data_IF_018587564540
#
_entry.id   IF_018587564540
#
_cell.length_a   1.000
_cell.length_b   1.000
_cell.length_c   1.000
_cell.angle_alpha   90.00
_cell.angle_beta   90.00
_cell.angle_gamma   90.00
#
_symmetry.space_group_name_H-M   'P 1'
#
loop_
_entity.id
_entity.type
_entity.pdbx_description
1 polymer ?
#
# COMPACT_ATOMS: atom_id res chain seq x y z
N UNK A 1 -49.63 10.28 -22.72
CA UNK A 1 -48.55 11.04 -21.92
C UNK A 1 -48.28 10.33 -20.88
N UNK A 2 -47.66 8.98 -21.04
CA UNK A 2 -47.61 7.52 -19.43
C UNK A 2 -46.13 7.65 -19.51
N UNK A 3 -46.23 8.24 -17.93
CA UNK A 3 -45.06 8.83 -16.77
C UNK A 3 -44.84 7.09 -16.63
N UNK A 4 -43.30 6.53 -17.34
CA UNK A 4 -43.07 5.38 -16.65
C UNK A 4 -42.17 6.05 -15.17
N UNK A 5 -42.84 5.16 -13.93
CA UNK A 5 -42.27 5.30 -12.54
C UNK A 5 -41.29 4.34 -12.19
N UNK A 6 -39.80 5.23 -11.58
CA UNK A 6 -39.01 4.35 -10.98
C UNK A 6 -39.26 3.01 -10.34
N UNK A 7 -39.19 2.06 -9.40
CA UNK A 7 -38.84 1.24 -8.66
C UNK A 7 -38.05 1.63 -7.64
N UNK A 8 -38.22 2.05 -6.22
CA UNK A 8 -37.49 2.27 -5.19
C UNK A 8 -38.63 1.03 -4.23
N UNK A 9 -37.61 0.12 -3.99
CA UNK A 9 -38.12 -1.23 -3.04
C UNK A 9 -38.01 -0.97 -1.55
N UNK A 10 -38.59 -0.55 -0.11
CA UNK A 10 -38.09 -0.81 0.86
C UNK A 10 -39.43 -1.35 1.25
N UNK A 11 -38.94 -2.73 2.06
CA UNK A 11 -40.42 -3.20 2.97
C UNK A 11 -40.06 -2.32 4.24
N UNK A 12 -40.76 -1.85 5.02
CA UNK A 12 -40.99 -1.06 6.01
C UNK A 12 -41.70 -2.85 7.06
N UNK A 13 -40.66 -2.62 8.26
CA UNK A 13 -41.17 -3.92 9.39
C UNK A 13 -42.17 -3.71 9.89
N UNK A 14 -43.10 -2.38 9.71
CA UNK A 14 -44.28 -1.66 10.05
C UNK A 14 -45.57 -2.37 9.63
N UNK A 15 -45.22 -3.23 8.07
CA UNK A 15 -46.14 -3.62 7.55
C UNK A 15 -46.09 -5.36 7.60
N UNK A 16 -45.20 -5.63 8.05
CA UNK A 16 -45.56 -7.44 8.65
C UNK A 16 -45.99 -7.11 9.86
N UNK A 17 -46.25 -6.15 10.95
CA UNK A 17 -47.05 -6.64 11.62
C UNK A 17 -48.53 -6.64 11.89
N UNK A 18 -49.06 -6.05 10.62
CA UNK A 18 -50.14 -5.75 10.04
C UNK A 18 -51.13 -7.01 9.65
N UNK A 19 -50.26 -7.98 9.60
CA UNK A 19 -50.88 -9.51 8.68
C UNK A 19 -51.16 -10.81 9.98
N UNK A 20 -50.57 -10.34 10.83
CA UNK A 20 -50.89 -11.65 11.58
C UNK A 20 -52.02 -11.16 12.58
N UNK A 21 -53.38 -10.75 12.13
CA UNK A 21 -54.51 -11.14 12.92
C UNK A 21 -55.60 -10.72 11.92
N UNK A 22 -56.04 -11.76 11.11
CA UNK A 22 -57.29 -12.73 10.63
C UNK A 22 -57.68 -13.60 10.52
N UNK A 23 -58.08 -14.17 10.78
CA UNK A 23 -58.49 -16.00 11.37
C UNK A 23 -58.23 -16.67 9.97
N UNK A 24 -57.36 -18.49 10.39
CA UNK A 24 -58.05 -19.16 10.57
C UNK A 24 -58.67 -20.27 9.98
N UNK A 25 -57.42 -21.46 10.16
CA UNK A 25 -58.40 -22.78 9.44
C UNK A 25 -57.83 -23.60 8.35
N UNK A 26 -56.80 -24.43 8.27
CA UNK A 26 -56.67 -25.77 7.62
C UNK A 26 -56.25 -25.45 5.97
N UNK A 27 -55.42 -26.21 5.63
CA UNK A 27 -55.07 -26.68 4.72
C UNK A 27 -55.81 -27.65 3.85
N UNK A 28 -56.18 -27.64 2.69
CA UNK A 28 -56.12 -28.71 1.23
C UNK A 28 -55.91 -27.80 -0.25
N UNK A 29 -54.59 -28.48 -1.15
CA UNK A 29 -54.42 -28.26 -2.43
C UNK A 29 -55.55 -27.63 -3.64
N UNK A 30 -55.28 -26.55 -4.71
CA UNK A 30 -55.34 -26.54 -5.70
C UNK A 30 -55.17 -24.33 -6.61
N UNK A 31 -54.38 -24.21 -7.18
CA UNK A 31 -53.60 -24.33 -8.05
C UNK A 31 -52.73 -23.34 -8.52
N UNK A 32 -51.75 -23.32 -8.04
CA UNK A 32 -50.51 -22.23 -8.06
C UNK A 32 -50.00 -22.58 -9.24
N UNK A 33 -50.22 -21.75 -10.25
CA UNK A 33 -49.98 -21.50 -11.63
C UNK A 33 -50.53 -20.30 -11.99
N UNK A 34 -49.70 -19.10 -11.24
CA UNK A 34 -48.64 -18.35 -11.73
C UNK A 34 -47.56 -18.65 -12.95
N UNK A 35 -47.58 -18.49 -14.40
CA UNK A 35 -46.55 -19.13 -14.80
C UNK A 35 -45.45 -17.76 -14.58
N UNK A 36 -44.05 -18.69 -14.03
CA UNK A 36 -43.07 -18.32 -13.81
C UNK A 36 -42.14 -17.58 -14.93
N UNK A 37 -42.15 -16.28 -15.14
CA UNK A 37 -41.57 -15.28 -16.46
C UNK A 37 -40.77 -14.83 -15.30
N UNK A 38 -39.87 -15.46 -14.60
CA UNK A 38 -38.40 -14.43 -14.60
C UNK A 38 -37.68 -14.74 -15.63
N UNK A 39 -38.10 -13.82 -16.88
CA UNK A 39 -36.64 -13.77 -17.58
C UNK A 39 -35.59 -13.65 -17.18
N UNK A 40 -35.05 -14.69 -17.07
CA UNK A 40 -33.93 -14.99 -16.87
C UNK A 40 -32.78 -13.89 -17.82
N UNK A 41 -32.56 -12.84 -17.01
CA UNK A 41 -31.74 -12.03 -17.72
C UNK A 41 -30.64 -12.90 -17.72
N UNK A 42 -29.76 -12.65 -19.32
CA UNK A 42 -28.78 -13.26 -19.30
C UNK A 42 -27.82 -12.86 -18.38
N UNK A 43 -27.22 -14.04 -17.78
CA UNK A 43 -26.47 -13.84 -16.84
C UNK A 43 -24.94 -13.60 -17.30
N UNK A 44 -24.51 -12.54 -17.26
CA UNK A 44 -23.37 -11.60 -17.07
C UNK A 44 -22.16 -12.71 -15.95
N UNK A 45 -21.16 -13.31 -16.14
CA UNK A 45 -20.49 -14.15 -15.55
C UNK A 45 -19.09 -13.48 -15.43
N UNK A 46 -18.57 -12.67 -14.97
CA UNK A 46 -17.27 -11.94 -14.69
C UNK A 46 -15.80 -13.22 -14.16
N UNK A 47 -14.82 -12.57 -14.80
CA UNK A 47 -13.79 -13.31 -14.90
C UNK A 47 -12.56 -12.78 -14.94
N UNK A 48 -11.65 -12.89 -13.72
CA UNK A 48 -10.37 -11.86 -13.89
C UNK A 48 -9.59 -13.09 -14.39
N UNK A 49 -8.81 -12.75 -15.38
CA UNK A 49 -7.66 -13.71 -16.02
C UNK A 49 -6.18 -13.25 -15.83
N UNK A 50 -6.22 -11.98 -14.96
CA UNK A 50 -4.69 -11.41 -14.85
C UNK A 50 -5.00 -10.47 -13.56
N UNK A 51 -4.12 -10.30 -12.76
CA UNK A 51 -3.70 -10.75 -11.71
C UNK A 51 -3.98 -12.15 -11.51
N UNK A 52 -3.34 -13.17 -11.35
CA UNK A 52 -3.46 -14.60 -10.41
C UNK A 52 -3.76 -14.71 -9.03
N UNK A 53 -4.87 -15.08 -8.03
CA UNK A 53 -4.56 -14.94 -6.96
C UNK A 53 -3.73 -15.44 -6.33
N UNK A 54 -3.24 -14.77 -4.99
CA UNK A 54 -2.26 -14.75 -4.53
C UNK A 54 -1.08 -14.54 -5.32
N UNK A 55 -1.15 -13.57 -6.27
CA UNK A 55 0.61 -13.35 -7.09
C UNK A 55 0.92 -12.09 -6.11
N UNK A 56 2.37 -12.12 -6.03
CA UNK A 56 2.90 -10.78 -5.76
C UNK A 56 3.82 -10.24 -6.38
N UNK A 57 3.74 -9.09 -6.00
CA UNK A 57 4.28 -7.93 -6.57
C UNK A 57 5.10 -6.75 -5.38
N UNK A 58 6.00 -5.76 -5.64
CA UNK A 58 6.96 -4.92 -5.35
C UNK A 58 6.03 -3.69 -5.65
N UNK A 59 6.30 -2.76 -4.36
CA UNK A 59 5.97 -1.28 -4.04
C UNK A 59 6.00 -0.86 -6.08
N UNK A 60 4.95 -0.04 -6.48
CA UNK A 60 5.86 0.68 -8.12
C UNK A 60 5.62 -0.51 -8.59
N UNK A 61 5.43 -1.81 -8.87
CA UNK A 61 5.54 -2.67 -9.77
C UNK A 61 4.32 -2.72 -10.35
N UNK A 62 4.47 -2.98 -11.96
CA UNK A 62 3.33 -2.58 -12.93
C UNK A 62 2.30 -4.10 -12.51
N UNK A 63 1.16 -3.77 -12.40
CA UNK A 63 0.38 -5.10 -12.19
C UNK A 63 -0.94 -5.38 -13.32
N UNK A 64 -0.51 -6.14 -14.20
CA UNK A 64 -1.57 -6.35 -15.66
C UNK A 64 -2.61 -6.57 -15.35
N UNK A 65 -3.95 -5.91 -15.37
CA UNK A 65 -5.33 -6.63 -15.39
C UNK A 65 -5.58 -6.99 -16.44
N UNK A 66 -7.34 -7.65 -16.67
CA UNK A 66 -7.39 -8.84 -17.32
C UNK A 66 -8.86 -9.28 -17.29
N UNK A 67 -9.44 -9.05 -17.60
CA UNK A 67 -11.22 -9.40 -17.09
C UNK A 67 -11.52 -10.34 -18.44
N UNK A 68 -12.45 -11.42 -18.33
CA UNK A 68 -13.58 -12.07 -19.08
C UNK A 68 -14.67 -11.95 -18.88
N UNK A 69 -16.11 -11.89 -19.64
CA UNK A 69 -17.07 -12.33 -19.53
C UNK A 69 -17.95 -13.42 -20.09
N UNK A 70 -18.72 -14.64 -19.81
CA UNK A 70 -19.23 -15.35 -20.35
C UNK A 70 -21.29 -14.84 -19.69
N UNK A 71 -21.97 -15.82 -20.27
CA UNK A 71 -23.54 -16.22 -20.54
C UNK A 71 -24.08 -15.05 -21.10
N UNK A 72 -23.55 -13.66 -22.09
CA UNK A 72 -24.29 -12.96 -22.76
C UNK A 72 -23.74 -12.64 -24.13
N UNK A 73 -24.59 -12.75 -24.47
CA UNK A 73 -23.90 -12.26 -26.47
C UNK A 73 -24.32 -10.92 -26.28
N UNK A 74 -24.06 -9.79 -25.04
CA UNK A 74 -24.31 -8.38 -25.51
C UNK A 74 -23.26 -7.60 -24.99
N UNK A 75 -22.52 -6.71 -25.74
CA UNK A 75 -21.54 -5.78 -25.11
C UNK A 75 -21.45 -5.71 -23.30
N UNK A 76 -20.52 -6.42 -23.20
CA UNK A 76 -20.27 -5.86 -21.65
C UNK A 76 -18.83 -4.64 -21.17
N UNK A 77 -19.37 -4.06 -20.21
CA UNK A 77 -18.25 -3.12 -19.79
C UNK A 77 -17.71 -3.39 -18.70
N UNK A 78 -16.42 -3.41 -18.39
CA UNK A 78 -15.46 -3.25 -17.05
C UNK A 78 -15.21 -2.19 -16.18
N UNK A 79 -15.60 -2.18 -15.20
CA UNK A 79 -14.95 -1.71 -14.23
C UNK A 79 -14.05 -1.82 -12.68
N UNK A 80 -12.96 -1.27 -13.15
CA UNK A 80 -11.74 -2.01 -12.12
C UNK A 80 -11.98 -1.09 -10.57
N UNK A 81 -11.91 -1.51 -9.26
CA UNK A 81 -11.86 -0.57 -8.19
C UNK A 81 -10.47 -1.43 -7.25
N UNK A 82 -9.83 -0.91 -6.11
CA UNK A 82 -8.87 -0.99 -5.41
C UNK A 82 -9.31 -0.53 -3.72
N UNK A 83 -8.75 -1.62 -3.56
CA UNK A 83 -8.81 -1.38 -1.96
C UNK A 83 -8.18 -0.59 -1.23
N UNK A 84 -7.40 -0.30 -1.69
CA UNK A 84 -6.46 0.93 -1.11
C UNK A 84 -6.38 2.68 -1.72
N UNK A 85 -7.62 2.56 -2.09
CA UNK A 85 -8.16 3.82 -2.82
C UNK A 85 -7.69 4.20 -4.55
N UNK A 86 -6.49 3.71 -5.03
CA UNK A 86 -6.26 3.53 -6.05
C UNK A 86 -7.13 4.23 -6.94
N UNK A 87 -6.97 5.05 -8.14
CA UNK A 87 -8.11 5.06 -8.64
C UNK A 87 -8.83 4.45 -9.40
N UNK A 88 -9.50 4.00 -9.76
CA UNK A 88 -10.85 2.54 -10.81
C UNK A 88 -10.24 3.65 -12.07
N UNK A 89 -10.90 2.10 -13.04
CA UNK A 89 -11.21 2.86 -14.31
C UNK A 89 -11.81 1.82 -15.47
N UNK A 90 -12.47 2.31 -16.06
CA UNK A 90 -12.55 1.03 -17.02
C UNK A 90 -12.12 0.47 -18.40
N UNK A 91 -12.81 -0.69 -18.56
CA UNK A 91 -11.78 -1.43 -19.96
C UNK A 91 -11.91 -3.12 -19.63
N UNK A 92 -11.58 -3.51 -20.48
CA UNK A 92 -10.93 -5.14 -20.33
C UNK A 92 -10.20 -5.56 -19.60
N UNK A 93 -9.13 -5.16 -20.12
CA UNK A 93 -7.55 -5.11 -19.79
C UNK A 93 -6.86 -3.36 -19.45
N UNK A 94 -6.14 -3.59 -18.72
CA UNK A 94 -5.71 -1.97 -17.80
C UNK A 94 -4.17 -2.90 -17.30
N UNK A 95 -3.84 -1.45 -16.26
CA UNK A 95 -2.85 -1.69 -15.45
C UNK A 95 -3.07 -1.08 -14.64
N UNK A 96 -1.93 -1.28 -13.19
CA UNK A 96 -2.33 -0.77 -11.79
C UNK A 96 -1.10 -0.86 -11.14
N UNK A 97 0.14 0.21 -10.47
CA UNK A 97 1.09 -0.39 -9.93
C UNK A 97 0.96 0.36 -8.10
N UNK A 98 0.99 -0.17 -7.32
CA UNK A 98 0.40 0.67 -5.73
C UNK A 98 1.71 1.01 -5.39
N UNK A 99 1.31 1.91 -4.29
CA UNK A 99 2.14 2.74 -3.77
C UNK A 99 2.80 2.52 -2.51
N UNK A 100 1.55 1.53 -1.68
CA UNK A 100 1.60 1.34 -0.25
C UNK A 100 1.96 -0.27 -0.73
N UNK A 101 2.73 -1.24 0.73
CA UNK A 101 2.63 -2.68 0.96
C UNK A 101 1.20 -3.14 1.95
N UNK A 102 1.01 -4.09 1.13
CA UNK A 102 0.01 -5.12 1.95
C UNK A 102 -0.95 -6.27 1.04
N UNK A 103 -1.66 -6.28 1.47
CA UNK A 103 -2.71 -7.05 0.94
C UNK A 103 -3.63 -6.14 0.00
N UNK A 104 -3.33 -6.21 -1.14
CA UNK A 104 -4.46 -5.53 -2.51
C UNK A 104 -5.64 -6.29 -2.84
N UNK A 105 -7.10 -5.98 -2.91
CA UNK A 105 -7.88 -6.58 -3.39
C UNK A 105 -8.55 -5.66 -4.38
N UNK A 106 -8.56 -6.76 -5.92
CA UNK A 106 -8.41 -5.55 -6.88
C UNK A 106 -10.00 -6.13 -7.34
N UNK A 107 -11.14 -5.51 -7.86
CA UNK A 107 -12.76 -5.70 -7.98
C UNK A 107 -12.27 -5.44 -9.24
N UNK A 108 -13.44 -6.64 -10.21
CA UNK A 108 -13.90 -5.93 -11.53
C UNK A 108 -15.11 -6.02 -11.34
N UNK A 109 -16.12 -5.13 -11.58
CA UNK A 109 -17.24 -5.31 -12.65
C UNK A 109 -18.10 -5.15 -13.58
N UNK A 110 -18.42 -6.19 -14.38
CA UNK A 110 -18.88 -6.93 -15.50
C UNK A 110 -20.62 -6.19 -15.63
N UNK A 111 -20.95 -5.31 -16.35
CA UNK A 111 -21.75 -5.06 -16.52
C UNK A 111 -22.57 -5.42 -18.59
N UNK A 112 -23.80 -5.57 -18.38
CA UNK A 112 -23.77 -5.82 -19.72
C UNK A 112 -25.52 -4.14 -19.87
N UNK A 113 -25.44 -4.64 -21.35
CA UNK A 113 -26.04 -3.50 -21.70
C UNK A 113 -27.78 -3.81 -21.61
N UNK A 114 -28.23 -4.92 -21.31
CA UNK A 114 -29.51 -5.02 -20.82
C UNK A 114 -29.76 -5.25 -19.27
N UNK A 115 -28.47 -4.19 -18.38
CA UNK A 115 -28.71 -4.04 -16.88
C UNK A 115 -28.02 -5.51 -15.60
N UNK A 116 -27.82 -6.38 -16.63
CA UNK A 116 -27.16 -8.03 -16.04
C UNK A 116 -25.75 -7.38 -15.31
N UNK A 117 -25.27 -7.27 -14.31
CA UNK A 117 -23.96 -7.12 -13.80
C UNK A 117 -23.49 -8.34 -12.88
N UNK A 118 -22.43 -8.50 -12.72
CA UNK A 118 -21.33 -9.59 -11.86
C UNK A 118 -20.13 -9.02 -11.66
N UNK A 119 -19.68 -9.02 -9.96
CA UNK A 119 -18.31 -8.69 -9.72
C UNK A 119 -17.73 -10.00 -9.46
N UNK A 120 -16.52 -10.16 -9.57
CA UNK A 120 -15.42 -10.83 -9.14
C UNK A 120 -14.23 -10.17 -8.39
N UNK A 121 -13.28 -10.91 -7.59
CA UNK A 121 -12.55 -10.30 -6.93
C UNK A 121 -11.09 -11.04 -6.88
N UNK A 122 -10.15 -10.49 -6.85
CA UNK A 122 -8.79 -11.28 -6.40
C UNK A 122 -7.86 -10.19 -5.73
N UNK A 123 -7.47 -11.40 -5.19
CA UNK A 123 -5.99 -10.93 -3.71
C UNK A 123 -5.11 -10.97 -4.35
N UNK A 124 -3.86 -9.92 -3.80
CA UNK A 124 -2.72 -9.75 -3.95
C UNK A 124 -1.66 -9.56 -3.22
N UNK A 125 -0.54 -9.81 -3.13
CA UNK A 125 -0.20 -8.96 -1.80
C UNK A 125 0.70 -8.17 -2.51
N UNK A 126 1.18 -7.11 -2.32
CA UNK A 126 2.36 -5.83 -2.39
C UNK A 126 3.60 -5.75 -1.21
N UNK A 127 4.35 -6.28 -1.87
CA UNK A 127 5.58 -6.19 -0.52
C UNK A 127 6.27 -4.66 -0.76
N UNK A 128 6.97 -4.22 0.26
CA UNK A 128 7.58 -3.21 0.62
C UNK A 128 8.82 -3.22 0.06
N UNK A 129 9.36 -2.43 -1.23
CA UNK A 129 10.90 -2.56 -1.44
C UNK A 129 11.43 -2.68 -0.39
N UNK A 130 12.92 -2.95 -0.34
CA UNK A 130 13.42 -3.05 0.73
C UNK A 130 14.27 -1.61 0.73
N UNK A 131 13.98 -1.33 1.46
CA UNK A 131 15.13 0.48 1.68
C UNK A 131 16.22 0.01 2.16
N UNK A 132 17.11 0.22 1.00
CA UNK A 132 18.30 -0.50 1.51
C UNK A 132 19.43 0.82 2.39
N UNK A 133 20.03 0.34 3.02
CA UNK A 133 20.80 1.33 4.42
C UNK A 133 21.91 1.38 4.03
N UNK A 134 22.18 2.96 4.00
CA UNK A 134 23.50 3.32 3.60
C UNK A 134 24.74 2.44 4.06
N UNK A 135 25.66 2.49 3.02
CA UNK A 135 26.85 1.29 3.15
C UNK A 135 27.99 2.42 3.27
N UNK A 136 28.75 2.95 4.42
CA UNK A 136 29.63 3.91 4.16
C UNK A 136 31.26 3.38 4.03
N UNK A 137 31.99 4.12 2.95
CA UNK A 137 32.89 3.83 2.51
C UNK A 137 33.95 5.47 2.92
N UNK A 138 35.50 5.15 2.77
CA UNK A 138 36.28 6.48 2.04
C UNK A 138 36.42 7.37 3.39
N UNK A 139 36.05 6.68 4.87
CA UNK A 139 35.95 7.29 5.86
C UNK A 139 37.76 8.29 6.23
N UNK A 140 37.40 9.26 6.28
CA UNK A 140 38.54 9.75 6.16
C UNK A 140 38.34 11.22 7.31
N UNK A 141 39.54 11.75 7.55
CA UNK A 141 39.49 13.00 8.84
C UNK A 141 41.10 14.24 8.06
N UNK A 142 40.40 15.10 8.43
CA UNK A 142 41.64 16.45 7.95
C UNK A 142 41.29 17.91 8.50
N UNK A 143 42.05 18.71 7.98
CA UNK A 143 41.35 19.94 8.67
C UNK A 143 42.06 20.27 10.43
N UNK A 144 42.53 19.31 10.78
CA UNK A 144 43.03 19.15 12.40
C UNK A 144 43.46 20.39 12.48
N UNK A 145 43.00 21.17 13.59
CA UNK A 145 43.05 21.91 14.67
C UNK A 145 43.27 22.22 16.04
N UNK A 146 43.60 23.14 16.69
CA UNK A 146 43.74 22.86 17.92
C UNK A 146 42.61 22.30 18.85
N UNK A 147 41.32 22.67 18.36
CA UNK A 147 40.08 22.62 18.60
C UNK A 147 39.18 22.19 17.71
N UNK A 148 39.15 21.42 16.78
CA UNK A 148 38.64 20.81 16.15
C UNK A 148 38.76 19.77 15.19
N UNK A 149 37.96 19.33 13.88
CA UNK A 149 38.59 18.27 13.10
C UNK A 149 37.21 18.19 11.91
N UNK A 150 37.81 18.07 10.58
CA UNK A 150 36.76 17.57 10.27
C UNK A 150 36.61 16.44 9.63
N UNK A 151 35.40 15.36 9.78
CA UNK A 151 35.25 14.14 9.17
C UNK A 151 34.76 14.07 7.69
N UNK A 152 35.14 12.87 7.19
CA UNK A 152 34.67 13.29 5.88
C UNK A 152 34.35 11.29 5.50
N UNK A 153 33.09 11.09 4.83
CA UNK A 153 32.91 9.97 4.22
C UNK A 153 32.20 9.95 3.55
N UNK A 154 31.68 8.65 2.72
CA UNK A 154 30.95 8.45 1.20
C UNK A 154 29.87 7.44 1.60
N UNK A 155 28.58 7.69 0.96
CA UNK A 155 27.51 6.56 0.98
C UNK A 155 27.00 6.53 -0.69
N UNK A 156 26.54 4.57 0.20
CA UNK A 156 26.66 4.35 -1.87
C UNK A 156 24.57 5.13 -2.21
N UNK A 157 24.18 5.38 -1.28
CA UNK A 157 23.08 6.08 -1.66
C UNK A 157 22.67 7.56 -0.58
N UNK A 158 22.05 8.35 -1.12
CA UNK A 158 21.61 9.79 -0.09
C UNK A 158 21.43 9.20 1.01
N UNK A 159 21.92 9.90 1.94
CA UNK A 159 22.05 9.96 3.32
C UNK A 159 21.93 11.18 4.24
N UNK A 160 21.95 11.31 5.33
CA UNK A 160 21.84 12.06 6.56
C UNK A 160 23.75 11.92 7.31
N UNK A 161 23.76 13.37 7.78
CA UNK A 161 25.48 13.14 7.83
C UNK A 161 25.16 13.27 9.65
N UNK A 162 25.60 12.33 10.52
CA UNK A 162 26.67 13.03 11.50
C UNK A 162 27.57 12.27 12.28
N UNK A 163 28.17 12.73 12.91
CA UNK A 163 29.31 12.07 14.49
C UNK A 163 29.44 11.78 15.57
N UNK A 164 29.42 10.91 15.81
CA UNK A 164 29.59 10.67 17.62
C UNK A 164 30.99 10.22 18.01
N UNK A 165 31.49 10.74 18.89
CA UNK A 165 32.92 10.92 19.34
C UNK A 165 32.93 11.28 20.93
N UNK A 166 33.86 10.50 21.30
CA UNK A 166 34.16 10.14 22.86
C UNK A 166 36.08 10.18 22.57
N UNK A 167 36.48 10.45 24.69
CA UNK A 167 38.02 10.16 24.56
C UNK A 167 38.29 8.67 24.71
N UNK A 168 37.21 8.43 25.34
CA UNK A 168 36.96 6.57 25.57
C UNK A 168 36.54 5.81 24.45
N UNK A 169 37.86 4.97 23.83
CA UNK A 169 37.79 3.99 22.88
C UNK A 169 36.38 2.84 22.96
N UNK A 170 35.35 3.16 22.25
CA UNK A 170 34.48 2.11 22.05
C UNK A 170 34.56 1.14 21.21
N UNK A 171 35.52 -0.46 21.62
CA UNK A 171 35.86 -1.61 20.42
C UNK A 171 34.32 -2.26 20.21
N UNK A 172 34.15 -3.00 18.95
CA UNK A 172 33.35 -3.31 19.29
C UNK A 172 31.99 -3.31 18.17
N UNK A 173 30.92 -3.83 17.81
CA UNK A 173 29.62 -3.65 16.81
C UNK A 173 28.81 -2.58 17.29
N UNK A 174 28.59 -1.18 16.63
CA UNK A 174 28.31 -0.37 16.97
C UNK A 174 26.08 -0.75 17.84
N UNK A 175 25.62 -1.72 16.75
CA UNK A 175 24.73 -2.32 17.40
C UNK A 175 24.16 -2.64 18.64
N UNK A 176 25.14 -2.40 19.74
CA UNK A 176 24.75 -3.11 20.86
C UNK A 176 24.62 -2.34 21.47
N UNK A 177 24.96 -0.76 21.79
CA UNK A 177 24.29 -0.13 22.52
C UNK A 177 23.37 0.65 22.02
N UNK A 178 22.73 1.61 22.83
CA UNK A 178 21.36 2.42 22.60
C UNK A 178 21.66 3.62 22.67
N UNK A 179 20.60 3.95 21.56
CA UNK A 179 20.57 5.06 20.32
C UNK A 179 20.46 6.18 21.56
N UNK A 180 20.58 7.36 21.10
CA UNK A 180 21.23 7.55 20.32
C UNK A 180 22.52 8.09 19.51
N UNK A 181 23.29 7.56 20.64
CA UNK A 181 25.00 7.87 20.93
C UNK A 181 25.90 6.62 20.77
N UNK A 182 25.31 5.31 20.73
CA UNK A 182 25.70 4.36 20.60
C UNK A 182 26.88 3.87 21.57
N UNK A 183 26.92 4.72 23.00
CA UNK A 183 27.83 4.26 23.67
C UNK A 183 28.86 5.74 24.34
N UNK A 184 29.09 7.02 23.04
CA UNK A 184 29.68 8.16 23.33
C UNK A 184 28.93 8.84 23.54
N UNK A 185 29.80 9.79 24.35
CA UNK A 185 29.62 10.93 25.13
C UNK A 185 29.12 11.84 24.32
N UNK A 186 29.70 12.28 23.02
CA UNK A 186 29.30 13.49 22.56
C UNK A 186 28.79 13.09 21.32
N UNK A 187 28.25 14.10 20.51
CA UNK A 187 27.98 14.26 18.94
C UNK A 187 27.78 15.58 18.29
N UNK A 188 27.65 15.77 17.10
CA UNK A 188 27.09 16.51 16.28
C UNK A 188 25.51 16.53 16.26
N UNK A 189 25.27 17.67 15.80
CA UNK A 189 23.46 18.09 15.06
C UNK A 189 23.84 17.30 14.16
N UNK A 190 22.81 16.25 13.49
CA UNK A 190 22.44 15.52 12.08
C UNK A 190 22.14 16.67 11.17
N UNK A 191 23.14 16.32 10.12
CA UNK A 191 22.94 17.28 9.07
C UNK A 191 22.26 16.85 7.92
N UNK A 192 21.86 17.26 6.42
CA UNK A 192 21.44 16.60 5.62
C UNK A 192 20.07 15.88 5.39
N UNK A 193 18.85 16.60 6.50
CA UNK A 193 17.90 15.88 7.08
C UNK A 193 17.12 16.20 5.73
N UNK A 194 16.78 17.60 4.95
CA UNK A 194 16.23 17.46 4.34
C UNK A 194 16.60 17.12 2.83
N UNK A 195 18.00 17.55 2.47
CA UNK A 195 18.37 17.36 0.71
C UNK A 195 19.92 16.15 1.44
N UNK A 196 19.52 14.60 1.13
CA UNK A 196 20.53 14.38 2.24
C UNK A 196 21.16 13.96 0.46
N UNK A 197 22.65 13.38 1.35
CA UNK A 197 23.93 13.31 -0.09
C UNK A 197 24.47 12.30 -0.11
N UNK A 198 25.51 11.72 -0.75
CA UNK A 198 26.45 10.57 -0.90
C UNK A 198 27.83 11.11 -0.69
N UNK A 199 27.96 12.28 -0.11
CA UNK A 199 29.42 12.87 0.41
C UNK A 199 29.28 13.65 1.77
N UNK A 200 30.03 13.25 2.38
CA UNK A 200 29.71 13.39 3.19
C UNK A 200 30.62 13.97 4.00
N UNK A 201 30.11 16.06 4.32
CA UNK A 201 31.57 16.30 5.62
C UNK A 201 31.21 17.30 6.74
N UNK A 202 31.55 16.61 7.86
CA UNK A 202 31.42 16.94 9.31
C UNK A 202 32.24 17.76 9.83
N UNK A 203 32.35 19.17 10.93
CA UNK A 203 33.40 19.52 11.45
C UNK A 203 32.75 19.21 12.57
N UNK A 204 33.85 18.75 13.70
CA UNK A 204 33.62 18.51 15.23
C UNK A 204 34.58 19.95 15.78
N UNK A 205 33.86 20.78 16.66
CA UNK A 205 34.48 21.92 17.18
C UNK A 205 34.42 21.84 18.62
N UNK A 206 35.25 22.42 19.39
CA UNK A 206 35.66 22.54 21.22
C UNK A 206 36.12 21.06 21.45
N UNK A 207 36.86 20.50 21.03
CA UNK A 207 37.91 19.64 20.95
C UNK A 207 39.30 20.22 21.99
N UNK A 208 39.12 19.59 23.04
CA UNK A 208 40.35 19.69 23.86
C UNK A 208 41.46 19.68 23.74
N UNK A 209 42.47 20.85 23.65
CA UNK A 209 44.11 20.53 22.67
C UNK A 209 44.90 18.87 23.47
N UNK A 210 45.27 18.80 22.00
CA UNK A 210 46.51 17.86 22.61
C UNK A 210 45.21 16.32 22.83
N UNK A 211 44.42 16.03 23.14
CA UNK A 211 43.64 14.86 23.31
C UNK A 211 43.57 13.85 22.36
N UNK A 212 43.57 13.05 22.83
CA UNK A 212 42.70 11.79 21.65
C UNK A 212 41.53 11.38 21.36
N UNK A 213 40.87 11.35 20.47
CA UNK A 213 39.57 11.19 20.36
C UNK A 213 39.46 9.93 19.40
N UNK A 214 38.41 9.18 19.88
CA UNK A 214 37.43 8.29 19.22
C UNK A 214 36.30 8.82 18.23
N UNK A 215 36.14 8.52 16.95
CA UNK A 215 34.85 8.38 16.40
C UNK A 215 33.96 7.56 15.88
N UNK A 216 32.70 7.92 15.92
CA UNK A 216 31.77 7.31 14.16
C UNK A 216 31.37 7.61 13.20
N UNK A 217 31.18 7.71 12.41
CA UNK A 217 30.11 7.87 11.49
C UNK A 217 28.48 7.55 11.47
N UNK A 218 27.41 8.54 11.29
CA UNK A 218 26.20 7.69 10.72
C UNK A 218 25.85 8.65 9.73
N UNK A 219 24.74 7.34 9.32
CA UNK A 219 23.94 8.05 7.89
C UNK A 219 22.79 7.19 7.63
N UNK A 220 21.41 7.62 7.67
CA UNK A 220 20.24 7.37 7.87
C UNK A 220 20.03 7.43 6.30
N UNK A 221 19.39 6.68 5.30
CA UNK A 221 18.97 6.47 4.06
C UNK A 221 17.17 7.10 4.04
#
# INVERSE_FOLDING_TARGET
MKIIKVFSYIIDKKVMNKFAKIAGVSLATLVLAAFSAQIALAAVTATITSPVAGSTYNVGQTVNLAAASSGTNLTVNYVWSFSDGTAGFTGQTGSVAFSTPGTKTITVMAGDSSGANDVETVNITVNATASQKPVISNIDWKDVTQTGVTITWDTNIPATSRVIYDTVSHPGTPDSAAAPNFGYANSTTEADVTTKVTNHSVTITGLAPGTKYYFRVLSRG
#
